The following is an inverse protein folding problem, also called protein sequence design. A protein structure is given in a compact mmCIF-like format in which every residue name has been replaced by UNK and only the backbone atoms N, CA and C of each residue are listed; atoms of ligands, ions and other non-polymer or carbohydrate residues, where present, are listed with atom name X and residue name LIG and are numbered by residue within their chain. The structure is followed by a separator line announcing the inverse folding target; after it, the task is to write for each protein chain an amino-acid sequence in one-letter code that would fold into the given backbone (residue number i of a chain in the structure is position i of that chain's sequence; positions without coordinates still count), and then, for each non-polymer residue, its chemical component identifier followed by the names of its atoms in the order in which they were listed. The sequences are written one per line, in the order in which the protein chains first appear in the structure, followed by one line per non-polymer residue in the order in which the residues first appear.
data_IF_628106113390
#
_entry.id   IF_628106113390
#
_cell.length_a   1.000
_cell.length_b   1.000
_cell.length_c   1.000
_cell.angle_alpha   90.00
_cell.angle_beta   90.00
_cell.angle_gamma   90.00
#
_symmetry.space_group_name_H-M   'P 1'
#
loop_
_entity.id
_entity.type
_entity.pdbx_description
1 polymer ?
#
# COMPACT_ATOMS: atom_id res chain seq x y z
N UNK A 1 -29.89 22.26 -18.87
CA UNK A 1 -29.41 21.59 -17.34
C UNK A 1 -28.73 20.74 -18.12
N UNK A 2 -27.52 20.94 -17.76
CA UNK A 2 -26.35 19.76 -17.89
C UNK A 2 -25.56 20.04 -16.58
N UNK A 3 -25.66 18.91 -15.91
CA UNK A 3 -24.93 19.03 -14.65
C UNK A 3 -23.43 18.48 -15.63
N UNK A 4 -22.05 19.93 -14.97
CA UNK A 4 -21.16 19.45 -14.86
C UNK A 4 -20.80 18.55 -13.91
N UNK A 5 -20.60 17.34 -14.14
CA UNK A 5 -20.21 16.92 -12.77
C UNK A 5 -19.22 17.09 -12.18
N UNK A 6 -19.52 17.68 -10.89
CA UNK A 6 -18.78 18.72 -9.51
C UNK A 6 -17.70 17.35 -9.81
N UNK A 7 -16.52 18.04 -10.18
CA UNK A 7 -15.08 17.03 -9.21
C UNK A 7 -15.18 17.76 -7.55
N UNK A 8 -15.53 16.56 -7.10
CA UNK A 8 -15.34 16.31 -5.75
C UNK A 8 -14.19 16.34 -5.38
N UNK A 9 -13.17 15.50 -5.82
CA UNK A 9 -11.88 15.48 -5.50
C UNK A 9 -11.18 16.47 -5.84
N UNK A 10 -11.20 17.48 -6.71
CA UNK A 10 -10.27 18.44 -6.99
C UNK A 10 -10.36 19.55 -5.97
N UNK A 11 -10.44 19.72 -4.92
CA UNK A 11 -9.89 20.19 -3.58
C UNK A 11 -8.36 19.69 -2.86
N UNK A 12 -8.08 18.52 -3.46
CA UNK A 12 -6.87 17.70 -3.17
C UNK A 12 -5.96 18.82 -3.45
N UNK A 13 -6.17 19.43 -4.94
CA UNK A 13 -4.87 20.05 -5.18
C UNK A 13 -4.31 21.29 -4.36
N UNK A 14 -5.36 21.99 -3.35
CA UNK A 14 -4.52 22.72 -2.19
C UNK A 14 -5.07 22.26 -1.04
N UNK A 15 -5.23 20.63 -1.01
CA UNK A 15 -5.44 20.26 0.27
C UNK A 15 -4.10 20.64 1.59
N UNK A 16 -3.33 20.92 0.90
CA UNK A 16 -2.19 21.73 2.12
C UNK A 16 -2.83 22.97 3.08
N UNK A 17 -3.65 24.13 1.81
CA UNK A 17 -4.03 25.18 2.44
C UNK A 17 -4.96 25.12 3.15
N UNK A 18 -6.39 23.96 2.98
CA UNK A 18 -7.29 23.29 3.62
C UNK A 18 -7.28 22.98 4.91
N UNK A 19 -5.85 22.25 4.70
CA UNK A 19 -5.46 21.54 6.39
C UNK A 19 -4.51 22.88 6.99
N UNK A 20 -4.03 23.95 6.64
CA UNK A 20 -3.37 25.32 7.42
C UNK A 20 -4.81 26.24 7.81
N UNK A 21 -5.46 25.62 7.46
CA UNK A 21 -7.00 26.57 7.78
C UNK A 21 -7.65 25.93 8.80
N UNK A 22 -7.95 24.02 9.03
CA UNK A 22 -8.11 23.74 10.30
C UNK A 22 -7.25 24.34 11.10
N UNK A 23 -5.89 23.94 11.09
CA UNK A 23 -4.95 24.35 12.32
C UNK A 23 -5.44 25.43 12.89
N UNK A 24 -5.25 26.69 12.26
CA UNK A 24 -5.70 28.07 12.27
C UNK A 24 -7.59 27.50 13.05
N UNK A 25 -8.52 27.97 12.43
CA UNK A 25 -9.78 27.58 13.30
C UNK A 25 -9.82 26.69 14.70
N UNK A 26 -8.52 25.55 14.78
CA UNK A 26 -8.83 24.45 16.16
C UNK A 26 -7.88 25.71 17.09
N UNK A 27 -6.92 26.45 16.72
CA UNK A 27 -6.45 27.25 17.29
C UNK A 27 -6.32 28.32 17.70
N UNK A 28 -7.40 29.34 16.86
CA UNK A 28 -8.36 30.50 17.72
C UNK A 28 -9.53 29.58 18.26
N UNK A 29 -10.30 29.04 18.35
CA UNK A 29 -11.06 27.81 19.08
C UNK A 29 -10.99 27.86 20.56
N UNK A 30 -9.46 27.10 20.76
CA UNK A 30 -8.89 26.81 21.94
C UNK A 30 -8.30 27.92 22.93
N UNK A 31 -8.44 29.33 21.88
CA UNK A 31 -8.29 30.69 22.83
C UNK A 31 -9.31 31.84 23.09
N UNK A 32 -10.32 31.67 22.17
CA UNK A 32 -11.57 32.68 21.98
C UNK A 32 -12.39 32.03 23.00
N UNK A 33 -12.43 30.63 23.48
CA UNK A 33 -13.21 29.85 24.53
C UNK A 33 -14.82 29.68 23.55
N UNK A 34 -15.21 28.80 24.29
CA UNK A 34 -16.91 28.55 23.87
C UNK A 34 -17.63 29.58 23.93
N UNK A 35 -18.26 29.90 22.61
CA UNK A 35 -19.15 31.34 22.39
C UNK A 35 -20.78 30.61 22.47
N UNK A 36 -21.12 29.09 22.24
CA UNK A 36 -22.06 28.53 22.24
C UNK A 36 -23.07 29.25 21.07
N UNK A 37 -22.36 29.70 19.85
CA UNK A 37 -23.44 30.22 18.68
C UNK A 37 -24.03 29.56 17.80
N UNK A 38 -24.46 28.22 18.61
CA UNK A 38 -25.18 26.75 17.56
C UNK A 38 -26.51 25.86 18.53
N UNK A 39 -26.84 27.11 18.91
CA UNK A 39 -28.12 26.57 20.04
C UNK A 39 -29.00 24.97 19.59
N UNK A 40 -28.81 24.87 18.74
CA UNK A 40 -30.01 23.68 18.66
C UNK A 40 -29.13 22.53 17.76
N UNK A 41 -27.75 22.54 18.01
CA UNK A 41 -26.96 21.75 18.27
C UNK A 41 -26.81 20.85 19.74
N UNK A 42 -26.68 19.64 20.36
CA UNK A 42 -26.83 19.62 21.47
C UNK A 42 -25.14 19.23 21.65
N UNK A 43 -25.10 19.78 23.28
CA UNK A 43 -23.68 20.11 23.70
C UNK A 43 -23.43 18.13 24.34
N UNK A 44 -24.53 17.51 24.91
CA UNK A 44 -23.99 16.17 25.02
C UNK A 44 -24.01 15.15 24.03
N UNK A 45 -24.01 15.52 23.09
CA UNK A 45 -24.28 14.72 21.94
C UNK A 45 -22.35 15.10 21.15
N UNK A 46 -21.81 13.74 22.10
CA UNK A 46 -19.94 13.67 22.22
C UNK A 46 -20.20 13.39 20.22
N UNK A 47 -19.45 13.72 19.50
CA UNK A 47 -18.82 13.75 18.39
C UNK A 47 -17.54 12.89 18.51
N UNK A 48 -16.58 13.40 19.36
CA UNK A 48 -15.05 12.87 19.68
C UNK A 48 -14.69 12.70 21.15
N UNK A 49 -13.82 12.81 21.79
CA UNK A 49 -13.60 13.24 23.50
C UNK A 49 -13.40 14.40 23.51
N UNK A 50 -12.86 15.30 22.57
CA UNK A 50 -12.56 16.70 22.70
C UNK A 50 -13.92 17.97 21.83
N UNK A 51 -14.69 16.79 21.17
CA UNK A 51 -15.38 17.66 20.12
C UNK A 51 -17.14 17.00 20.73
N UNK A 52 -18.56 18.23 21.03
CA UNK A 52 -19.64 17.81 20.94
C UNK A 52 -20.21 18.61 19.62
N UNK A 53 -21.37 17.88 19.24
CA UNK A 53 -22.05 18.52 18.12
C UNK A 53 -22.09 19.62 17.76
N UNK A 54 -22.50 20.45 18.90
CA UNK A 54 -22.53 21.65 19.07
C UNK A 54 -20.58 22.69 18.60
N UNK A 55 -19.65 21.96 19.31
CA UNK A 55 -18.56 22.27 18.56
C UNK A 55 -17.93 22.12 17.05
N UNK A 56 -18.62 21.22 16.83
CA UNK A 56 -18.34 21.07 15.32
C UNK A 56 -19.85 21.90 14.35
N UNK A 57 -20.35 22.66 14.99
CA UNK A 57 -21.12 23.48 13.96
C UNK A 57 -20.47 24.91 14.16
N UNK A 58 -19.98 25.15 15.49
CA UNK A 58 -19.57 26.34 15.49
C UNK A 58 -17.86 26.57 14.36
N UNK A 59 -17.36 25.54 14.86
CA UNK A 59 -16.19 24.84 13.99
C UNK A 59 -16.62 25.53 12.28
N UNK A 60 -17.40 24.45 11.90
CA UNK A 60 -17.90 24.62 10.58
C UNK A 60 -17.82 25.91 10.20
N UNK A 61 -19.13 26.40 11.35
CA UNK A 61 -19.40 28.29 11.04
C UNK A 61 -18.27 29.12 10.80
N UNK A 62 -16.87 28.77 11.51
CA UNK A 62 -15.85 29.49 11.88
C UNK A 62 -15.07 29.24 10.08
N UNK A 63 -15.16 27.73 9.41
CA UNK A 63 -14.58 27.47 8.70
C UNK A 63 -14.78 28.06 7.10
N UNK A 64 -16.21 27.98 6.93
CA UNK A 64 -16.44 28.80 5.74
C UNK A 64 -16.58 30.56 6.19
N UNK A 65 -17.04 30.86 6.97
CA UNK A 65 -16.63 32.27 7.08
C UNK A 65 -15.55 32.86 6.43
N UNK A 66 -14.38 32.08 7.43
CA UNK A 66 -12.88 31.99 6.97
C UNK A 66 -12.64 31.95 5.75
N UNK A 67 -12.67 31.15 4.96
CA UNK A 67 -12.96 31.25 3.76
C UNK A 67 -13.01 32.10 2.63
N UNK A 68 -14.30 32.46 3.08
CA UNK A 68 -14.86 33.90 2.32
C UNK A 68 -13.91 35.05 2.92
N UNK A 69 -13.48 35.08 3.70
CA UNK A 69 -12.92 36.14 3.95
C UNK A 69 -11.48 36.38 3.41
N UNK A 70 -10.77 34.97 3.30
CA UNK A 70 -9.82 35.35 2.07
C UNK A 70 -9.91 35.37 0.89
N UNK A 71 -11.19 34.74 0.53
CA UNK A 71 -12.09 35.06 -0.87
C UNK A 71 -12.32 36.11 -1.34
N UNK A 72 -11.09 37.41 -1.17
CA UNK A 72 -12.03 39.42 -0.89
C UNK A 72 -12.05 39.45 -2.01
N UNK A 73 -12.02 38.91 -2.94
CA UNK A 73 -12.70 39.28 -4.46
C UNK A 73 -13.95 38.35 -4.55
N UNK A 74 -14.06 37.72 -4.34
CA UNK A 74 -15.47 37.23 -5.09
C UNK A 74 -16.82 37.62 -3.84
N UNK A 75 -15.84 37.56 -2.42
CA UNK A 75 -16.54 36.75 -1.55
C UNK A 75 -18.03 36.20 -1.17
N UNK A 76 -17.12 34.77 -1.46
CA UNK A 76 -17.86 33.50 -1.99
C UNK A 76 -17.49 32.72 -2.15
N UNK A 77 -17.94 30.95 -1.75
CA UNK A 77 -17.15 29.82 -1.90
C UNK A 77 -16.89 29.20 -3.28
N UNK A 78 -15.70 29.43 -3.85
CA UNK A 78 -15.91 28.23 -4.84
C UNK A 78 -16.03 26.39 -4.31
N UNK A 79 -16.29 26.22 -5.96
CA UNK A 79 -16.27 24.84 -6.14
C UNK A 79 -15.68 23.89 -5.25
N UNK A 80 -14.36 24.08 -5.40
CA UNK A 80 -13.14 24.04 -4.38
C UNK A 80 -13.86 23.65 -2.90
N UNK A 81 -13.96 24.67 -2.53
CA UNK A 81 -13.87 24.88 -1.02
C UNK A 81 -15.62 24.46 -0.48
N UNK A 82 -16.49 24.21 -1.25
CA UNK A 82 -17.72 23.47 -1.24
C UNK A 82 -17.37 22.05 -1.17
N UNK A 83 -16.66 21.60 -1.77
CA UNK A 83 -16.13 20.10 -1.92
C UNK A 83 -15.47 19.73 -0.46
N UNK A 84 -14.33 20.75 -0.55
CA UNK A 84 -13.65 19.96 0.76
C UNK A 84 -14.46 20.43 2.21
N UNK A 85 -15.46 21.65 2.61
CA UNK A 85 -16.46 21.60 3.43
C UNK A 85 -17.38 20.33 3.75
N UNK A 86 -17.83 20.04 2.53
CA UNK A 86 -18.74 18.95 2.44
C UNK A 86 -17.95 17.61 2.88
N UNK A 87 -16.36 17.13 2.60
CA UNK A 87 -15.56 16.31 3.08
C UNK A 87 -15.61 16.33 4.35
N UNK A 88 -15.24 17.51 4.82
CA UNK A 88 -14.34 17.75 6.16
C UNK A 88 -15.77 17.10 7.02
N UNK A 89 -16.86 18.37 6.60
CA UNK A 89 -18.21 17.58 7.98
C UNK A 89 -18.83 16.11 8.06
N UNK A 90 -18.54 15.84 6.48
CA UNK A 90 -18.45 14.05 6.31
C UNK A 90 -17.55 13.50 7.17
N UNK A 91 -16.14 13.69 7.60
CA UNK A 91 -15.28 13.26 7.73
C UNK A 91 -15.53 13.57 9.61
N UNK A 92 -16.06 14.49 10.49
CA UNK A 92 -16.26 14.65 11.36
C UNK A 92 -17.55 14.31 12.04
N UNK A 93 -18.18 13.75 10.99
CA UNK A 93 -19.93 12.98 11.99
C UNK A 93 -19.47 11.58 11.22
N UNK A 94 -18.71 10.78 10.36
CA UNK A 94 -18.68 9.38 10.22
C UNK A 94 -17.64 9.16 10.66
N UNK A 95 -16.28 9.63 11.12
CA UNK A 95 -15.50 9.19 12.20
C UNK A 95 -15.57 9.55 13.27
N UNK A 96 -17.22 9.35 14.20
CA UNK A 96 -17.34 10.27 15.46
C UNK A 96 -16.80 8.67 15.87
N UNK A 97 -16.33 9.18 17.15
CA UNK A 97 -16.34 8.01 18.24
C UNK A 97 -17.20 7.45 19.06
N UNK A 98 -18.25 8.26 18.88
CA UNK A 98 -19.89 7.93 20.00
C UNK A 98 -20.80 8.21 18.67
N UNK A 99 -21.84 6.99 18.77
CA UNK A 99 -23.07 6.91 18.16
C UNK A 99 -23.95 8.57 18.31
N UNK A 100 -23.90 8.67 16.91
CA UNK A 100 -25.05 9.40 17.21
C UNK A 100 -26.45 9.66 15.78
N UNK A 101 -27.33 10.39 15.74
CA UNK A 101 -28.20 10.23 14.75
C UNK A 101 -28.30 11.64 13.79
N UNK A 102 -27.15 12.39 14.03
CA UNK A 102 -26.64 13.36 12.94
C UNK A 102 -26.44 13.30 11.46
N UNK A 103 -26.74 13.20 10.35
CA UNK A 103 -26.22 13.05 9.13
C UNK A 103 -26.39 14.66 8.83
N UNK A 104 -25.23 14.48 7.45
CA UNK A 104 -24.70 15.68 6.93
C UNK A 104 -26.03 16.58 6.47
N UNK A 105 -27.31 15.84 5.88
CA UNK A 105 -28.17 16.54 5.69
C UNK A 105 -28.98 16.90 7.21
N UNK A 106 -29.07 16.65 7.78
CA UNK A 106 -29.82 16.61 9.59
C UNK A 106 -28.91 17.78 9.72
N UNK A 107 -27.75 18.14 9.33
CA UNK A 107 -27.15 19.48 10.45
C UNK A 107 -27.14 20.30 9.35
N UNK A 108 -27.25 20.20 8.06
CA UNK A 108 -27.18 21.38 7.00
C UNK A 108 -28.77 21.75 7.09
N UNK A 109 -29.52 21.36 7.34
CA UNK A 109 -31.00 21.64 7.78
C UNK A 109 -31.05 22.38 8.86
N UNK A 110 -30.41 22.19 10.14
CA UNK A 110 -30.73 22.70 11.02
C UNK A 110 -29.82 23.48 11.33
N UNK A 111 -28.64 24.20 10.18
CA UNK A 111 -28.49 25.45 10.45
C UNK A 111 -28.27 26.46 9.68
N UNK A 112 -29.22 25.90 8.37
CA UNK A 112 -29.80 26.79 7.50
C UNK A 112 -31.04 27.54 8.35
N UNK A 113 -32.39 26.41 8.68
CA UNK A 113 -33.34 26.93 8.71
C UNK A 113 -33.50 27.21 10.62
N UNK A 114 -32.80 26.60 11.01
CA UNK A 114 -33.47 27.13 12.63
C UNK A 114 -32.59 28.06 13.36
N UNK A 115 -31.10 27.64 13.13
CA UNK A 115 -30.38 29.04 13.74
C UNK A 115 -30.17 30.18 13.15
N UNK A 116 -31.13 29.97 11.47
CA UNK A 116 -31.02 31.09 10.73
C UNK A 116 -29.89 31.80 9.90
N UNK A 117 -28.46 31.13 10.50
CA UNK A 117 -27.06 31.50 9.70
C UNK A 117 -27.12 32.07 8.03
N UNK A 118 -27.86 31.48 7.61
CA UNK A 118 -27.70 31.01 6.63
C UNK A 118 -29.28 32.15 5.50
N UNK A 119 -30.38 32.54 6.29
CA UNK A 119 -31.24 33.65 6.25
C UNK A 119 -31.19 33.76 5.27
N UNK A 120 -31.86 33.67 4.17
CA UNK A 120 -32.08 34.49 3.08
C UNK A 120 -31.29 34.07 1.34
N UNK A 121 -30.09 33.27 1.56
CA UNK A 121 -29.35 32.98 0.55
C UNK A 121 -28.57 31.43 0.96
N UNK A 122 -29.38 30.63 0.80
CA UNK A 122 -28.48 29.20 1.01
C UNK A 122 -27.45 28.36 0.37
N UNK A 123 -26.28 29.36 0.52
CA UNK A 123 -25.01 29.10 -0.34
C UNK A 123 -24.25 27.29 -0.17
N UNK A 124 -24.83 26.40 0.25
CA UNK A 124 -24.49 25.00 0.62
C UNK A 124 -26.09 24.52 0.03
N UNK A 125 -27.04 24.88 -0.59
CA UNK A 125 -28.36 24.38 -1.08
C UNK A 125 -27.71 23.14 -2.10
N UNK A 126 -27.94 21.89 -1.99
CA UNK A 126 -27.46 21.39 -2.37
C UNK A 126 -25.80 20.56 -2.68
N UNK A 127 -25.15 21.12 -1.94
CA UNK A 127 -23.89 20.92 -1.75
C UNK A 127 -23.35 20.30 -0.10
N UNK A 128 -24.23 20.37 0.83
CA UNK A 128 -23.89 19.78 1.56
C UNK A 128 -24.72 18.61 1.84
N UNK A 129 -24.19 16.88 1.88
CA UNK A 129 -24.22 16.04 1.70
C UNK A 129 -23.72 14.91 2.13
N UNK A 130 -24.48 13.88 2.46
CA UNK A 130 -23.51 12.53 2.72
C UNK A 130 -22.68 11.98 1.64
N UNK A 131 -21.14 12.12 1.74
CA UNK A 131 -20.56 11.15 0.48
C UNK A 131 -20.35 9.71 0.46
N UNK A 132 -20.88 9.06 -0.82
CA UNK A 132 -20.30 7.55 -1.21
C UNK A 132 -19.55 7.31 -0.04
N UNK A 133 -20.08 5.76 -0.20
CA UNK A 133 -18.84 4.97 0.95
C UNK A 133 -17.61 5.16 0.22
N UNK A 134 -18.14 4.89 -1.27
CA UNK A 134 -16.48 4.21 -2.09
C UNK A 134 -16.07 5.45 -2.13
N UNK A 135 -16.36 6.76 -2.48
CA UNK A 135 -15.94 7.92 -2.39
C UNK A 135 -15.06 8.70 -1.12
N UNK A 136 -15.92 8.16 -0.24
CA UNK A 136 -15.38 8.59 1.22
C UNK A 136 -14.28 7.84 1.61
N UNK A 137 -14.16 6.79 1.35
CA UNK A 137 -13.09 6.00 1.66
C UNK A 137 -12.20 6.14 0.85
N UNK A 138 -11.94 6.51 -0.57
CA UNK A 138 -11.59 7.23 -1.33
C UNK A 138 -10.57 8.43 -1.14
N UNK A 139 -11.40 9.35 -0.97
CA UNK A 139 -11.24 10.69 -0.03
C UNK A 139 -9.86 10.53 1.35
N UNK A 140 -10.38 9.64 2.05
CA UNK A 140 -9.82 9.33 3.32
C UNK A 140 -8.36 8.75 3.11
N UNK A 141 -8.38 7.69 2.08
CA UNK A 141 -6.83 7.44 1.29
C UNK A 141 -6.08 8.49 0.55
N UNK A 142 -6.48 9.38 -0.15
CA UNK A 142 -5.86 10.98 -0.42
C UNK A 142 -5.39 11.42 1.06
N UNK A 143 -6.59 11.49 1.72
CA UNK A 143 -6.09 12.46 2.80
C UNK A 143 -5.27 12.36 3.49
N UNK A 144 -5.03 11.03 4.04
CA UNK A 144 -3.99 9.84 4.70
C UNK A 144 -2.47 10.29 3.93
N UNK A 145 -2.33 10.01 2.57
CA UNK A 145 -1.28 10.25 1.86
C UNK A 145 -0.44 11.78 1.42
N UNK A 146 -1.67 12.78 1.27
CA UNK A 146 -1.29 13.86 1.58
C UNK A 146 -0.67 14.58 2.98
N UNK A 147 -1.19 13.78 4.29
CA UNK A 147 -0.87 14.22 5.66
C UNK A 147 0.58 13.68 5.81
N UNK A 148 0.60 11.95 5.51
CA UNK A 148 1.51 11.46 5.41
C UNK A 148 3.06 12.36 4.45
N UNK A 149 2.50 12.75 3.56
CA UNK A 149 3.70 12.82 2.51
C UNK A 149 3.97 14.70 2.92
N UNK A 150 3.53 15.36 3.80
CA UNK A 150 4.11 16.39 4.59
C UNK A 150 4.77 16.21 5.63
N UNK A 151 4.32 15.37 6.63
CA UNK A 151 5.19 14.10 7.76
C UNK A 151 6.34 13.75 7.59
N UNK A 152 6.60 13.44 6.38
CA UNK A 152 7.82 12.91 5.98
C UNK A 152 8.54 13.77 5.29
N UNK A 153 8.27 15.01 4.30
CA UNK A 153 9.21 15.88 4.04
C UNK A 153 9.65 16.73 5.30
N UNK A 154 8.83 17.27 6.19
CA UNK A 154 9.45 17.68 7.56
C UNK A 154 10.55 16.57 8.06
N UNK A 155 10.48 15.77 8.30
CA UNK A 155 11.52 15.11 9.26
C UNK A 155 12.70 14.85 8.43
N UNK A 156 12.44 14.67 7.21
CA UNK A 156 13.79 14.65 5.93
C UNK A 156 14.37 15.96 5.98
N UNK A 157 13.48 16.70 5.60
CA UNK A 157 13.86 17.61 5.45
C UNK A 157 15.29 18.64 6.86
N UNK A 158 14.62 18.21 7.81
CA UNK A 158 14.98 19.06 9.49
C UNK A 158 16.37 18.00 9.88
N UNK A 159 16.59 16.79 8.73
CA UNK A 159 17.92 15.88 9.42
C UNK A 159 18.90 16.76 8.71
N UNK A 160 19.77 16.46 9.59
CA UNK A 160 21.04 16.76 9.44
C UNK A 160 22.24 15.89 8.88
N UNK A 161 21.76 14.27 9.51
CA UNK A 161 22.83 13.51 8.77
C UNK A 161 22.54 13.67 7.09
N UNK A 162 23.66 12.98 6.35
CA UNK A 162 23.65 12.62 4.74
C UNK A 162 23.74 10.72 5.16
N UNK A 163 23.03 10.10 3.76
CA UNK A 163 22.85 9.14 3.58
C UNK A 163 22.05 8.25 4.96
N UNK A 164 20.78 8.43 5.46
CA UNK A 164 20.20 8.14 6.46
C UNK A 164 19.46 7.15 5.45
N UNK A 165 18.83 6.22 6.59
CA UNK A 165 17.87 5.23 5.75
C UNK A 165 16.46 5.59 6.21
N UNK A 166 15.80 5.98 5.28
CA UNK A 166 14.36 6.81 4.85
C UNK A 166 13.32 5.72 4.75
N UNK A 167 13.49 4.47 4.31
CA UNK A 167 12.02 3.55 3.86
C UNK A 167 11.15 3.28 5.17
N UNK A 168 11.39 3.14 6.29
CA UNK A 168 10.67 3.16 7.24
C UNK A 168 9.66 4.41 7.39
N UNK A 169 10.24 5.38 6.59
CA UNK A 169 9.01 6.28 6.97
C UNK A 169 8.33 6.31 5.52
N UNK A 170 8.59 5.85 4.84
CA UNK A 170 7.86 5.96 3.21
C UNK A 170 6.98 4.60 3.13
N UNK A 171 7.33 3.44 4.19
CA UNK A 171 6.56 1.86 3.50
C UNK A 171 5.13 1.86 3.73
N UNK A 172 4.68 2.81 4.54
CA UNK A 172 3.29 3.28 5.03
C UNK A 172 2.53 3.67 3.96
N UNK A 173 2.86 5.10 3.86
CA UNK A 173 2.49 5.98 2.17
C UNK A 173 2.15 4.75 1.30
N UNK A 174 3.68 4.57 0.80
CA UNK A 174 4.21 3.72 -0.61
C UNK A 174 2.45 2.53 -0.39
N UNK A 175 2.27 1.74 0.65
CA UNK A 175 1.49 0.44 0.68
C UNK A 175 -0.15 1.19 0.49
N UNK A 176 -0.10 2.55 1.18
CA UNK A 176 -1.29 3.48 0.91
C UNK A 176 -1.45 3.57 -0.49
N UNK A 177 -0.56 4.19 -1.05
CA UNK A 177 -0.35 4.41 -2.70
C UNK A 177 -1.08 3.62 -3.48
N UNK A 178 -0.08 2.44 -3.16
CA UNK A 178 -0.50 0.81 -3.92
C UNK A 178 -2.14 0.33 -4.07
N UNK A 179 -2.73 0.72 -3.08
CA UNK A 179 -4.25 0.31 -2.55
C UNK A 179 -4.87 1.14 -3.60
N UNK A 180 -4.47 2.65 -3.53
CA UNK A 180 -5.16 3.44 -4.25
C UNK A 180 -4.87 3.07 -6.08
N UNK A 181 -3.45 2.66 -6.71
CA UNK A 181 -3.72 2.80 -7.87
C UNK A 181 -4.04 1.33 -8.37
N UNK A 182 -4.27 0.29 -7.54
CA UNK A 182 -4.97 -0.97 -7.91
C UNK A 182 -6.48 -0.45 -8.26
N UNK A 183 -6.91 0.20 -7.41
CA UNK A 183 -8.60 0.85 -7.59
C UNK A 183 -8.58 1.92 -8.71
N UNK A 184 -7.48 2.32 -9.44
CA UNK A 184 -7.59 2.88 -10.43
C UNK A 184 -7.41 2.35 -11.66
N UNK A 185 -7.07 0.99 -11.54
CA UNK A 185 -6.68 0.67 -13.12
C UNK A 185 -8.43 -0.20 -13.64
N UNK A 186 -9.04 0.20 -12.91
CA UNK A 186 -10.71 -0.22 -13.52
C UNK A 186 -11.26 1.21 -14.53
N UNK A 187 -11.12 2.26 -13.68
CA UNK A 187 -11.88 3.32 -13.94
C UNK A 187 -10.85 4.69 -14.56
N UNK A 188 -10.87 5.51 -15.40
CA UNK A 188 -10.50 6.78 -15.20
C UNK A 188 -11.28 8.13 -14.55
N UNK A 189 -11.87 8.01 -13.07
CA UNK A 189 -12.71 8.67 -12.26
C UNK A 189 -11.86 9.32 -11.69
N UNK A 190 -12.60 10.68 -11.26
CA UNK A 190 -12.32 11.93 -10.25
C UNK A 190 -11.17 11.31 -9.35
N UNK A 191 -11.18 10.15 -8.66
CA UNK A 191 -9.80 9.91 -8.04
C UNK A 191 -9.08 9.60 -8.22
N UNK A 192 -8.99 9.04 -9.59
CA UNK A 192 -7.70 8.20 -10.41
C UNK A 192 -6.52 10.12 -10.86
N UNK A 193 -7.62 10.93 -11.21
CA UNK A 193 -6.83 12.02 -11.84
C UNK A 193 -6.35 12.60 -10.57
N UNK A 194 -7.01 12.81 -9.39
CA UNK A 194 -6.69 12.86 -7.39
C UNK A 194 -5.32 12.17 -7.10
N UNK A 195 -5.40 11.22 -7.64
CA UNK A 195 -4.26 10.33 -7.16
C UNK A 195 -2.93 10.74 -8.03
N UNK A 196 -3.32 10.71 -9.42
CA UNK A 196 -2.19 11.08 -10.33
C UNK A 196 -1.70 12.09 -10.19
N UNK A 197 -2.41 13.49 -9.82
CA UNK A 197 -2.19 14.52 -9.20
C UNK A 197 -1.11 14.76 -7.89
N UNK A 198 -1.51 13.74 -6.96
CA UNK A 198 -0.76 13.54 -5.44
C UNK A 198 0.67 12.65 -5.61
N UNK A 199 0.64 12.13 -7.03
CA UNK A 199 1.99 11.51 -7.28
C UNK A 199 3.06 12.39 -7.90
N UNK A 200 2.31 13.38 -8.94
CA UNK A 200 3.11 14.65 -9.28
C UNK A 200 3.57 15.49 -7.80
N UNK A 201 2.60 15.75 -7.13
CA UNK A 201 3.27 16.82 -5.86
C UNK A 201 4.24 15.66 -5.09
N UNK A 202 4.36 14.37 -5.38
CA UNK A 202 4.87 13.50 -4.44
C UNK A 202 6.75 13.67 -5.00
N UNK A 203 6.63 13.06 -6.63
CA UNK A 203 7.84 13.07 -7.34
C UNK A 203 8.32 14.36 -7.63
N UNK A 204 7.66 15.80 -7.16
CA UNK A 204 8.35 17.12 -7.50
C UNK A 204 8.97 17.51 -6.38
N UNK A 205 8.60 17.08 -4.95
CA UNK A 205 9.20 17.29 -3.82
C UNK A 205 10.14 16.58 -3.27
N UNK A 206 10.26 14.71 -3.64
CA UNK A 206 10.86 13.97 -3.10
C UNK A 206 12.08 13.82 -3.78
N UNK A 207 11.78 14.41 -5.15
CA UNK A 207 12.78 13.39 -6.54
C UNK A 207 12.99 14.35 -7.33
N UNK A 208 12.42 15.61 -7.54
CA UNK A 208 12.57 16.54 -8.56
C UNK A 208 12.97 18.22 -8.15
N UNK A 209 12.23 18.25 -7.78
CA UNK A 209 12.60 19.98 -7.36
C UNK A 209 13.43 20.05 -5.92
N UNK A 210 12.81 19.82 -4.93
CA UNK A 210 13.84 19.56 -3.72
C UNK A 210 14.60 18.86 -3.33
N UNK A 211 14.35 17.84 -4.10
CA UNK A 211 14.92 16.14 -4.16
C UNK A 211 15.52 16.08 -2.77
N UNK A 212 14.22 15.92 -1.72
CA UNK A 212 14.35 15.58 -0.22
C UNK A 212 14.97 14.56 -0.29
N UNK A 213 14.81 12.96 -0.99
CA UNK A 213 15.32 11.65 -0.85
C UNK A 213 16.98 11.80 -1.30
N UNK A 214 17.31 12.91 -1.39
CA UNK A 214 19.43 12.38 -2.27
C UNK A 214 19.97 12.52 -0.93
N UNK A 215 19.09 12.65 0.62
CA UNK A 215 19.97 11.93 1.88
C UNK A 215 19.54 10.94 1.86
N UNK A 216 18.92 10.10 1.59
CA UNK A 216 18.67 8.71 1.43
C UNK A 216 19.53 7.61 0.59
N UNK A 217 19.66 6.84 1.38
CA UNK A 217 20.35 5.59 1.02
C UNK A 217 19.91 4.42 -0.05
N UNK A 218 18.53 4.36 0.72
CA UNK A 218 17.69 3.43 -0.05
C UNK A 218 16.53 4.20 -0.88
N UNK A 219 17.35 5.61 -1.28
CA UNK A 219 16.27 6.41 -2.40
C UNK A 219 15.86 5.60 -3.46
N UNK A 220 16.03 4.81 -4.05
CA UNK A 220 15.43 3.60 -5.14
C UNK A 220 14.41 3.21 -4.77
N UNK A 221 14.24 2.90 -3.64
CA UNK A 221 12.85 2.19 -3.59
C UNK A 221 11.64 3.07 -2.65
N UNK A 222 11.89 4.21 -2.60
CA UNK A 222 10.67 5.58 -2.20
C UNK A 222 10.57 6.03 -3.46
N UNK A 223 10.75 5.43 -4.97
CA UNK A 223 9.92 5.81 -5.72
C UNK A 223 8.23 5.53 -5.96
N UNK A 224 7.26 5.83 -6.03
CA UNK A 224 6.34 5.58 -6.22
C UNK A 224 5.85 4.28 -7.45
N UNK A 225 5.70 3.11 -6.92
CA UNK A 225 5.45 2.58 -8.17
C UNK A 225 3.85 2.86 -9.43
N UNK A 226 3.71 1.95 -10.13
CA UNK A 226 3.24 2.21 -11.10
C UNK A 226 2.48 0.92 -10.80
N UNK A 227 0.83 1.09 -12.03
CA UNK A 227 -0.18 -0.28 -12.04
C UNK A 227 0.23 -1.59 -12.15
N UNK A 228 1.53 -1.59 -13.34
CA UNK A 228 2.31 -2.93 -13.76
C UNK A 228 3.22 -3.47 -12.73
N UNK A 229 3.97 -2.24 -11.77
CA UNK A 229 5.07 -2.64 -10.74
C UNK A 229 3.93 -3.40 -9.46
N UNK A 230 3.08 -3.52 -9.13
CA UNK A 230 1.87 -3.45 -8.48
C UNK A 230 1.54 -4.51 -9.05
N UNK A 231 0.60 -4.96 -9.86
CA UNK A 231 0.03 -6.08 -10.56
C UNK A 231 1.42 -7.36 -10.98
N UNK A 232 2.98 -6.80 -11.15
CA UNK A 232 3.54 -7.76 -11.39
C UNK A 232 4.07 -8.46 -10.05
N UNK A 233 4.17 -7.75 -8.79
CA UNK A 233 4.74 -7.81 -7.36
C UNK A 233 3.09 -9.00 -7.04
N UNK A 234 1.69 -8.51 -7.83
CA UNK A 234 0.96 -9.40 -7.19
C UNK A 234 0.96 -10.88 -8.29
N UNK A 235 1.11 -10.93 -8.89
CA UNK A 235 1.16 -12.16 -9.91
C UNK A 235 2.39 -12.86 -9.41
N UNK A 236 3.48 -12.35 -8.53
CA UNK A 236 4.59 -13.09 -8.35
C UNK A 236 4.80 -13.58 -6.84
N UNK A 237 3.57 -12.90 -5.86
CA UNK A 237 2.93 -13.28 -4.56
C UNK A 237 2.26 -14.29 -4.69
N UNK A 238 1.32 -14.67 -5.95
CA UNK A 238 0.23 -15.67 -6.00
C UNK A 238 0.78 -16.87 -6.31
N UNK A 239 1.51 -16.65 -7.39
CA UNK A 239 2.88 -17.79 -8.00
C UNK A 239 3.58 -18.54 -6.69
N UNK A 240 4.20 -17.46 -5.90
CA UNK A 240 5.14 -18.27 -4.95
C UNK A 240 4.17 -18.55 -4.00
N UNK A 241 3.01 -18.11 -3.65
CA UNK A 241 1.99 -19.17 -2.89
C UNK A 241 1.66 -20.09 -2.89
N UNK A 242 1.24 -20.38 -4.09
CA UNK A 242 1.24 -21.66 -4.47
C UNK A 242 2.15 -22.51 -5.26
N UNK A 243 3.33 -22.50 -5.31
CA UNK A 243 4.39 -22.98 -6.08
C UNK A 243 5.11 -22.96 -5.05
N UNK A 244 5.79 -22.29 -4.34
CA UNK A 244 6.78 -22.48 -3.04
C UNK A 244 6.44 -23.62 -2.30
N UNK A 245 5.44 -23.92 -1.71
CA UNK A 245 4.53 -25.06 -1.09
C UNK A 245 5.02 -26.40 -1.93
N UNK A 246 4.36 -26.34 -3.33
CA UNK A 246 4.62 -27.28 -4.24
C UNK A 246 6.29 -28.32 -4.07
N UNK A 247 6.68 -26.79 -4.84
CA UNK A 247 8.48 -27.25 -5.13
C UNK A 247 9.08 -27.78 -3.63
N UNK A 248 8.81 -26.92 -2.45
CA UNK A 248 9.37 -27.51 -1.03
C UNK A 248 9.14 -28.69 -0.41
N UNK A 249 7.59 -29.15 -0.59
CA UNK A 249 7.39 -30.36 -0.55
C UNK A 249 7.91 -31.46 -1.49
N UNK A 250 7.69 -30.97 -2.68
CA UNK A 250 8.48 -32.10 -3.44
C UNK A 250 10.24 -32.56 -3.32
N UNK A 251 10.78 -31.31 -2.88
CA UNK A 251 12.38 -31.31 -2.85
C UNK A 251 12.50 -31.81 -1.30
N UNK A 252 11.85 -31.68 -0.42
CA UNK A 252 11.78 -32.89 0.74
C UNK A 252 11.36 -33.76 0.78
N UNK A 253 9.98 -34.31 -0.16
CA UNK A 253 10.13 -35.83 -0.54
C UNK A 253 11.20 -36.62 -1.28
N UNK A 254 12.15 -35.81 -1.87
CA UNK A 254 13.22 -36.35 -2.61
C UNK A 254 13.89 -36.88 -1.83
N UNK A 255 14.72 -35.40 -0.83
CA UNK A 255 15.33 -35.64 0.41
C UNK A 255 14.68 -37.00 1.71
N UNK A 256 13.87 -36.68 1.47
CA UNK A 256 13.65 -38.51 2.46
C UNK A 256 13.53 -39.18 1.69
N UNK A 257 13.16 -39.59 0.59
CA UNK A 257 13.44 -40.84 -0.30
C UNK A 257 14.87 -41.44 -0.25
N UNK A 258 15.90 -40.53 -0.67
CA UNK A 258 17.06 -40.80 -0.71
C UNK A 258 17.53 -41.17 0.18
N UNK A 259 17.44 -40.22 1.31
CA UNK A 259 17.99 -40.29 2.95
C UNK A 259 17.72 -41.02 4.08
N UNK A 260 16.38 -40.96 4.35
CA UNK A 260 15.90 -41.63 5.40
C UNK A 260 16.06 -43.51 5.14
N UNK A 261 16.16 -44.07 6.10
CA UNK A 261 15.92 -45.75 6.43
C UNK A 261 15.07 -46.49 5.35
N UNK A 262 13.35 -45.48 5.57
CA UNK A 262 12.87 -45.97 4.88
C UNK A 262 12.30 -46.01 2.99
N UNK A 263 13.10 -44.78 2.55
CA UNK A 263 13.40 -44.86 1.28
C UNK A 263 14.11 -46.18 0.97
N UNK A 264 15.34 -46.90 1.39
CA UNK A 264 15.97 -47.69 1.29
C UNK A 264 14.80 -48.92 1.22
N UNK A 265 13.94 -48.93 1.95
CA UNK A 265 13.27 -49.69 2.79
C UNK A 265 12.17 -49.83 0.87
N UNK A 266 11.60 -48.77 0.91
CA UNK A 266 10.81 -49.40 -0.54
C UNK A 266 11.50 -49.32 -2.14
N UNK A 267 12.97 -49.15 -2.24
CA UNK A 267 13.42 -49.48 -3.02
C UNK A 267 13.43 -50.59 -3.28
N UNK A 268 14.12 -51.29 -1.88
CA UNK A 268 14.39 -52.98 -2.17
C UNK A 268 13.01 -53.51 -1.79
N UNK A 269 11.69 -53.31 -1.57
CA UNK A 269 10.35 -53.91 -1.80
C UNK A 269 9.78 -53.77 -3.28
N UNK A 270 10.05 -52.29 -3.96
CA UNK A 270 9.70 -52.52 -5.20
C UNK A 270 10.88 -53.28 -6.57
N UNK A 271 12.00 -53.53 -5.90
CA UNK A 271 12.83 -54.55 -6.53
C UNK A 271 12.66 -55.91 -6.22
N UNK A 272 11.86 -56.64 -4.95
CA UNK A 272 11.69 -57.63 -4.73
C UNK A 272 10.29 -57.89 -5.93
N UNK A 273 9.59 -56.77 -5.95
CA UNK A 273 8.10 -57.08 -6.55
C UNK A 273 8.34 -57.09 -8.48
N UNK A 274 9.35 -56.91 -8.68
CA UNK A 274 9.98 -57.15 -10.03
C UNK A 274 10.51 -58.44 -10.30
N UNK A 275 10.68 -59.19 -9.57
CA UNK A 275 11.33 -60.87 -9.31
C UNK A 275 10.34 -61.54 -9.12
N UNK A 276 8.69 -61.94 -9.26
CA UNK A 276 8.57 -62.30 -8.69
C UNK A 276 7.21 -62.17 -10.37
N UNK A 277 7.98 -62.49 -11.48
CA UNK A 277 8.05 -62.64 -12.86
C UNK A 277 9.16 -63.42 -13.16
N UNK A 278 9.74 -65.01 -12.83
CA UNK A 278 10.29 -65.46 -13.31
C UNK A 278 9.93 -67.19 -13.43
N UNK A 279 9.59 -67.54 -14.28
CA UNK A 279 9.34 -69.18 -14.08
C UNK A 279 10.62 -69.89 -14.81
N UNK A 280 10.97 -70.58 -13.71
CA UNK A 280 12.35 -71.11 -13.43
C UNK A 280 12.52 -72.18 -14.63
N UNK A 281 13.88 -72.00 -15.33
CA UNK A 281 14.51 -73.29 -15.75
C UNK A 281 15.68 -72.97 -15.24
N UNK A 282 16.41 -74.09 -14.20
CA UNK A 282 17.57 -73.77 -13.93
C UNK A 282 18.93 -74.68 -15.08
N UNK A 283 20.04 -73.84 -14.71
CA UNK A 283 21.11 -74.47 -14.91
C UNK A 283 22.39 -73.78 -14.91
N UNK A 284 23.30 -74.17 -14.12
CA UNK A 284 24.58 -73.95 -13.52
C UNK A 284 25.42 -73.11 -12.61
N UNK A 285 25.07 -72.74 -11.39
CA UNK A 285 26.69 -72.92 -10.44
C UNK A 285 28.06 -72.32 -10.84
N UNK A 286 28.14 -71.09 -10.41
CA UNK A 286 29.15 -71.39 -9.50
C UNK A 286 29.49 -69.61 -9.31
N UNK A 287 29.62 -69.06 -8.25
CA UNK A 287 30.63 -68.60 -7.45
C UNK A 287 31.59 -68.23 -7.48
N UNK A 288 32.31 -67.53 -7.77
CA UNK A 288 33.69 -67.44 -7.03
C UNK A 288 34.12 -65.88 -7.51
N UNK A 289 34.14 -65.50 -6.47
CA UNK A 289 34.60 -64.61 -5.29
C UNK A 289 35.81 -63.95 -5.15
N UNK A 290 35.88 -62.75 -4.31
CA UNK A 290 36.72 -61.38 -3.86
C UNK A 290 38.16 -61.82 -4.01
N UNK A 291 38.92 -60.84 -4.11
CA UNK A 291 40.20 -60.93 -3.41
C UNK A 291 41.61 -61.80 -3.80
N UNK A 292 43.03 -61.41 -4.39
CA UNK A 292 43.51 -60.91 -3.43
C UNK A 292 44.81 -60.34 -4.38
N UNK A 293 45.23 -59.26 -3.41
CA UNK A 293 46.39 -58.88 -3.90
C UNK A 293 47.77 -59.47 -3.44
N UNK A 294 48.76 -59.52 -3.67
CA UNK A 294 50.07 -59.82 -3.12
C UNK A 294 50.93 -61.35 -3.44
N UNK A 295 51.84 -61.10 -4.44
CA UNK A 295 53.19 -62.63 -4.19
C UNK A 295 53.26 -62.67 -5.81
N UNK A 296 54.80 -61.81 -5.66
CA UNK A 296 55.63 -62.13 -6.52
C UNK A 296 56.17 -63.09 -6.78
N UNK A 297 56.77 -63.74 -7.77
CA UNK A 297 57.92 -64.59 -8.39
C UNK A 297 57.71 -64.61 -9.74
N UNK A 298 59.09 -64.24 -10.39
CA UNK A 298 59.44 -64.12 -12.07
C UNK A 298 59.92 -65.60 -11.80
N UNK A 299 61.21 -65.77 -13.47
CA UNK A 299 60.82 -65.40 -15.10
C UNK A 299 59.93 -66.88 -15.63
N UNK A 300 60.04 -66.39 -17.18
CA UNK A 300 60.69 -66.91 -18.02
C UNK A 300 60.40 -66.86 -19.79
N UNK A 301 61.14 -66.76 -20.45
CA UNK A 301 61.28 -66.90 -22.14
C UNK A 301 60.17 -65.53 -22.91
N UNK A 302 61.18 -64.82 -22.95
CA UNK A 302 61.61 -63.77 -24.52
C UNK A 302 60.45 -64.10 -25.42
N UNK A 303 59.95 -63.10 -25.71
CA UNK A 303 60.10 -62.26 -27.19
C UNK A 303 59.78 -60.89 -27.74
N UNK A 304 61.12 -60.14 -28.06
CA UNK A 304 60.55 -58.72 -28.73
C UNK A 304 60.03 -58.79 -29.66
N UNK A 305 59.08 -57.64 -29.80
CA UNK A 305 59.21 -56.79 -30.75
C UNK A 305 58.92 -55.05 -30.44
N UNK A 306 58.69 -53.95 -30.34
CA UNK A 306 59.10 -52.60 -30.53
C UNK A 306 59.45 -52.22 -32.05
N UNK A 307 58.38 -51.56 -32.49
CA UNK A 307 58.85 -50.10 -33.34
C UNK A 307 58.54 -49.01 -32.99
N UNK A 308 59.41 -48.40 -32.75
CA UNK A 308 59.38 -46.63 -32.08
C UNK A 308 59.66 -46.07 -33.69
N UNK A 309 58.83 -45.12 -34.20
CA UNK A 309 59.27 -43.96 -35.28
C UNK A 309 58.92 -42.88 -34.68
N UNK A 310 59.77 -42.00 -34.85
CA UNK A 310 59.96 -40.52 -34.54
C UNK A 310 60.47 -39.39 -35.81
N UNK A 311 60.10 -37.92 -35.47
CA UNK A 311 60.65 -37.37 -36.19
C UNK A 311 60.57 -36.80 -37.31
N UNK A 312 59.78 -35.55 -37.42
CA UNK A 312 60.29 -33.91 -37.66
C UNK A 312 59.40 -33.04 -38.08
N UNK A 313 59.72 -32.08 -37.62
CA UNK A 313 59.39 -30.93 -37.77
C UNK A 313 59.91 -29.88 -38.44
N UNK A 314 59.77 -29.15 -39.13
CA UNK A 314 59.77 -27.70 -38.45
C UNK A 314 58.73 -26.97 -38.74
#
# INVERSE_FOLDING_TARGET
MNSIDLDIYSFFKDFKNYKSYEDRIDGNFKRDGYKNTCFYFPLDVKISNTESANQICEKFKSFYTFIISINKKTNTLSNKDLSYLNYWLNSKLRNAMYSHNISVETFHYKMNHIEGDLAGYDIFAGKLYNISDVDFENMKLLDYLYVNHGIIFKIISEENEENISCLQHFQELIDNYKKGIIQCSIDNSDFCKALRDFKEEYEKDFIREYRITEKCIDQEFLKLPTYYDVSQENKITVVGSITGPIFGTLFALLCFYKFTPFGQWILAKIRTNKEAHSISYEENDKLFLDTSDNGHINPDYNLYHIPYDSVVNP
#
